data_IF_536429075342
#
_entry.id   IF_536429075342
#
_cell.length_a   1.000
_cell.length_b   1.000
_cell.length_c   1.000
_cell.angle_alpha   90.00
_cell.angle_beta   90.00
_cell.angle_gamma   90.00
#
_symmetry.space_group_name_H-M   'P 1'
#
loop_
_entity.id
_entity.type
_entity.pdbx_description
1 polymer ?
#
# COMPACT_ATOMS: atom_id res chain seq x y z
N UNK A 1 14.20 -22.56 29.98
CA UNK A 1 14.16 -21.06 30.14
C UNK A 1 14.84 -20.10 29.77
N UNK A 2 14.70 -19.29 28.87
CA UNK A 2 15.43 -18.36 27.95
C UNK A 2 14.79 -17.38 28.72
N UNK A 3 16.20 -16.47 29.49
CA UNK A 3 16.21 -15.40 30.22
C UNK A 3 16.26 -13.98 29.23
N UNK A 4 15.26 -13.75 28.50
CA UNK A 4 15.24 -12.58 27.68
C UNK A 4 14.61 -11.76 28.17
N UNK A 5 15.99 -11.14 29.24
CA UNK A 5 15.82 -9.93 29.42
C UNK A 5 15.61 -8.71 28.43
N UNK A 6 14.64 -7.98 28.39
CA UNK A 6 14.50 -6.98 27.46
C UNK A 6 16.00 -6.10 26.86
N UNK A 7 16.78 -6.45 25.89
CA UNK A 7 17.51 -5.27 26.06
C UNK A 7 16.60 -4.38 25.43
N UNK A 8 16.78 -3.05 26.17
CA UNK A 8 16.25 -1.89 26.21
C UNK A 8 17.19 -1.23 25.19
N UNK A 9 17.06 -0.89 23.70
CA UNK A 9 17.83 -0.71 22.66
C UNK A 9 18.18 1.26 22.85
N UNK A 10 19.23 1.65 22.14
CA UNK A 10 19.80 2.54 21.77
C UNK A 10 18.22 3.75 21.73
N UNK A 11 17.71 3.01 20.74
CA UNK A 11 16.26 3.75 20.52
C UNK A 11 15.15 3.91 21.41
N UNK A 12 15.04 2.51 22.39
CA UNK A 12 13.98 2.79 23.23
C UNK A 12 14.41 3.81 24.25
N UNK A 13 15.86 3.73 24.69
CA UNK A 13 16.70 5.10 25.25
C UNK A 13 15.75 6.56 24.60
N UNK A 14 16.30 6.68 23.41
CA UNK A 14 15.80 7.86 22.81
C UNK A 14 14.51 8.14 22.79
N UNK A 15 13.49 7.26 22.67
CA UNK A 15 12.22 7.92 22.47
C UNK A 15 11.71 8.03 24.12
N UNK A 16 12.26 6.91 25.21
CA UNK A 16 12.17 7.31 26.64
C UNK A 16 12.78 8.96 26.57
N UNK A 17 13.52 9.78 26.62
CA UNK A 17 14.06 10.70 26.37
C UNK A 17 13.05 11.93 25.97
N UNK A 18 12.81 11.63 24.88
CA UNK A 18 11.90 12.52 24.33
C UNK A 18 10.40 12.31 24.77
N UNK A 19 9.79 11.06 25.51
CA UNK A 19 9.05 11.23 26.29
C UNK A 19 9.07 11.96 27.78
N UNK A 20 10.47 11.84 28.48
CA UNK A 20 10.48 12.25 29.55
C UNK A 20 10.53 13.95 29.57
N UNK A 21 11.32 14.67 28.16
CA UNK A 21 11.18 16.15 28.02
C UNK A 21 9.69 16.47 27.47
N UNK A 22 8.81 15.91 26.86
CA UNK A 22 7.77 16.28 26.60
C UNK A 22 6.89 16.52 27.73
N UNK A 23 7.13 15.47 28.88
CA UNK A 23 6.31 15.35 30.33
C UNK A 23 6.79 16.44 31.14
N UNK A 24 7.84 16.97 31.20
CA UNK A 24 8.48 18.16 31.47
C UNK A 24 7.41 19.34 31.27
N UNK A 25 7.90 19.46 29.64
CA UNK A 25 7.24 20.88 29.22
C UNK A 25 5.68 20.81 29.29
N UNK A 26 5.08 19.70 29.51
CA UNK A 26 3.17 19.90 30.16
C UNK A 26 3.94 20.25 31.77
N UNK A 27 4.12 19.85 32.17
CA UNK A 27 4.44 20.42 33.65
C UNK A 27 5.27 21.68 33.99
N UNK A 28 6.36 22.27 33.10
CA UNK A 28 6.50 23.52 33.00
C UNK A 28 5.12 24.37 32.59
N UNK A 29 4.15 24.32 31.71
CA UNK A 29 3.24 24.27 31.13
C UNK A 29 1.93 24.83 32.04
N UNK A 30 1.59 24.06 32.94
CA UNK A 30 0.99 23.69 34.22
C UNK A 30 1.10 25.22 35.23
N UNK A 31 2.50 24.99 35.44
CA UNK A 31 3.29 25.73 36.26
C UNK A 31 3.05 27.50 36.09
N UNK A 32 3.28 27.82 34.39
CA UNK A 32 2.86 28.86 34.43
C UNK A 32 1.33 29.54 34.08
N UNK A 33 0.66 28.41 33.78
CA UNK A 33 -0.71 28.66 33.95
C UNK A 33 -1.26 29.29 34.93
N UNK A 34 -0.85 28.31 36.45
CA UNK A 34 -1.24 28.56 37.51
C UNK A 34 -0.50 30.37 37.74
N UNK A 35 0.62 30.65 37.62
CA UNK A 35 1.40 31.68 37.70
C UNK A 35 0.71 32.71 37.00
N UNK A 36 0.12 32.71 35.76
CA UNK A 36 -0.72 33.98 34.63
C UNK A 36 -2.15 33.64 34.94
N UNK A 37 -2.88 32.73 36.40
CA UNK A 37 -3.97 33.18 36.55
C UNK A 37 -3.95 34.10 38.24
N UNK A 38 -2.77 33.84 38.80
CA UNK A 38 -2.54 34.58 39.79
C UNK A 38 -2.01 35.91 39.47
N UNK A 39 -1.13 36.20 38.08
CA UNK A 39 -0.71 37.68 37.74
C UNK A 39 -2.02 38.21 37.39
N UNK A 40 -3.37 37.63 36.81
CA UNK A 40 -4.35 38.49 36.41
C UNK A 40 -5.18 38.35 37.63
N UNK A 41 -5.33 37.79 38.83
CA UNK A 41 -5.60 38.19 40.47
C UNK A 41 -5.24 39.00 40.88
N UNK A 42 -3.99 39.49 40.93
CA UNK A 42 -3.03 40.47 41.16
C UNK A 42 -3.70 41.43 40.62
N UNK A 43 -3.29 41.78 39.18
CA UNK A 43 -4.25 42.71 38.58
C UNK A 43 -5.61 43.83 38.53
N UNK A 44 -6.05 42.51 39.18
CA UNK A 44 -7.92 43.08 39.34
C UNK A 44 -7.65 43.20 40.43
N UNK A 45 -7.00 42.99 41.66
CA UNK A 45 -6.82 43.66 43.07
C UNK A 45 -6.52 44.77 42.88
N UNK A 46 -5.32 45.28 42.26
CA UNK A 46 -4.40 46.55 41.85
C UNK A 46 -5.40 47.28 41.09
N UNK A 47 -5.87 46.99 40.58
CA UNK A 47 -7.15 48.25 39.49
C UNK A 47 -8.20 48.48 40.52
N UNK A 48 -8.85 47.16 41.35
CA UNK A 48 -9.77 47.91 42.69
C UNK A 48 -9.14 48.73 43.83
N UNK A 49 -8.08 48.58 43.98
CA UNK A 49 -7.36 49.52 44.81
C UNK A 49 -6.96 50.85 43.55
N UNK A 50 -7.15 50.98 43.03
CA UNK A 50 -7.15 52.62 42.50
C UNK A 50 -5.84 52.26 41.69
N UNK A 51 -4.64 51.58 41.99
CA UNK A 51 -3.10 51.44 41.01
C UNK A 51 -3.03 51.19 40.00
N UNK A 52 -2.99 52.11 39.36
CA UNK A 52 -2.81 51.81 38.03
C UNK A 52 -1.38 51.21 37.62
N UNK A 53 -0.27 51.85 37.95
CA UNK A 53 0.83 51.84 37.97
C UNK A 53 1.23 50.09 38.24
N UNK A 54 0.87 49.50 39.51
CA UNK A 54 1.21 48.22 39.43
C UNK A 54 0.57 46.96 38.80
N UNK A 55 -0.63 47.32 38.40
CA UNK A 55 -2.17 46.91 37.55
C UNK A 55 -1.15 46.73 36.23
N UNK A 56 -0.78 47.92 35.66
CA UNK A 56 0.23 47.59 34.34
C UNK A 56 1.25 46.50 34.56
N UNK A 57 2.24 47.11 35.00
CA UNK A 57 3.08 45.79 35.40
C UNK A 57 2.80 44.32 35.66
N UNK A 58 2.15 44.38 36.20
CA UNK A 58 1.41 42.73 36.27
C UNK A 58 1.08 42.46 34.86
N UNK A 59 0.09 42.78 34.32
CA UNK A 59 -0.17 43.21 32.80
C UNK A 59 0.71 42.31 31.78
N UNK A 60 1.60 43.39 32.15
CA UNK A 60 3.20 43.20 31.17
C UNK A 60 4.05 41.96 31.49
N UNK A 61 3.93 41.46 33.15
CA UNK A 61 4.47 39.89 33.38
C UNK A 61 3.69 39.07 33.01
N UNK A 62 2.37 39.34 32.78
CA UNK A 62 1.15 38.27 32.12
C UNK A 62 1.75 38.16 30.94
N UNK A 63 1.74 38.92 29.92
CA UNK A 63 1.78 38.79 28.42
C UNK A 63 3.24 38.22 27.75
N UNK A 64 4.27 38.38 28.83
CA UNK A 64 5.43 37.55 29.12
C UNK A 64 5.53 36.15 28.88
N UNK A 65 4.65 35.67 30.39
CA UNK A 65 4.27 34.64 30.61
C UNK A 65 3.73 33.60 29.78
N UNK A 66 2.45 34.33 28.69
CA UNK A 66 1.45 34.05 27.66
C UNK A 66 2.90 33.63 26.44
N UNK A 67 3.33 34.30 26.42
CA UNK A 67 4.52 34.22 25.14
C UNK A 67 5.48 33.26 25.48
N UNK A 68 6.17 32.98 26.34
CA UNK A 68 6.78 32.12 27.35
C UNK A 68 5.76 30.62 26.79
N UNK A 69 4.49 30.73 27.40
CA UNK A 69 3.37 29.65 26.78
C UNK A 69 3.20 29.12 25.99
N UNK A 70 2.72 30.26 24.77
CA UNK A 70 2.82 29.89 23.10
C UNK A 70 4.27 29.17 22.54
N UNK A 71 5.21 29.80 23.27
CA UNK A 71 6.83 29.33 23.09
C UNK A 71 6.53 27.37 23.27
N UNK A 72 6.47 27.27 24.32
CA UNK A 72 6.57 26.01 24.99
C UNK A 72 5.25 24.99 24.14
N UNK A 73 4.29 25.62 23.21
CA UNK A 73 3.50 24.86 23.16
C UNK A 73 4.10 24.00 21.71
N UNK A 74 4.57 25.44 21.05
CA UNK A 74 5.31 25.40 19.80
C UNK A 74 6.30 23.84 19.59
N UNK A 75 6.88 24.43 20.79
CA UNK A 75 7.80 22.96 21.47
C UNK A 75 7.47 21.24 21.39
N UNK A 76 6.62 21.64 22.23
CA UNK A 76 5.53 20.82 22.55
C UNK A 76 5.35 19.91 21.40
N UNK A 77 4.37 20.72 20.27
CA UNK A 77 4.11 20.22 19.14
C UNK A 77 5.81 19.81 18.10
N UNK A 78 6.60 20.45 18.35
CA UNK A 78 7.77 20.22 17.37
C UNK A 78 8.27 17.73 17.92
N UNK A 79 8.48 18.31 19.83
CA UNK A 79 8.47 17.19 20.14
C UNK A 79 7.60 16.13 19.96
N UNK A 80 6.17 15.94 19.52
CA UNK A 80 5.06 15.48 18.87
C UNK A 80 5.14 14.48 18.08
N UNK A 81 5.61 15.52 17.01
CA UNK A 81 5.75 15.54 15.67
C UNK A 81 7.07 14.60 15.54
N UNK A 82 8.40 14.69 16.13
CA UNK A 82 9.33 13.85 16.19
C UNK A 82 9.34 12.77 16.57
N UNK A 83 8.88 12.70 18.10
CA UNK A 83 8.41 11.11 18.36
C UNK A 83 7.61 10.25 17.69
N UNK A 84 6.60 10.57 17.09
CA UNK A 84 5.78 10.29 15.69
C UNK A 84 6.68 9.82 14.54
N UNK A 85 7.46 10.82 13.85
CA UNK A 85 8.17 10.52 13.29
C UNK A 85 9.72 9.11 13.09
N UNK A 86 9.88 9.18 14.58
CA UNK A 86 10.95 7.93 14.70
C UNK A 86 10.24 6.41 14.98
N UNK A 87 8.81 6.65 15.38
CA UNK A 87 7.90 5.55 15.78
C UNK A 87 7.42 5.10 14.67
N UNK A 88 7.27 5.57 13.51
CA UNK A 88 7.19 6.00 11.94
C UNK A 88 8.74 4.93 11.56
N UNK A 89 9.54 5.84 11.35
CA UNK A 89 11.12 5.21 10.77
C UNK A 89 11.20 3.76 11.42
N UNK A 90 10.43 3.47 12.79
CA UNK A 90 10.86 1.76 13.07
C UNK A 90 10.17 1.25 12.94
N UNK A 91 8.76 1.29 12.17
CA UNK A 91 8.13 0.44 11.43
C UNK A 91 8.65 0.53 9.67
N UNK A 92 9.13 1.32 9.17
CA UNK A 92 9.61 1.58 8.16
C UNK A 92 10.95 0.60 8.06
N UNK A 93 11.90 0.42 9.26
CA UNK A 93 12.47 -0.43 9.28
C UNK A 93 12.28 -2.16 9.13
N UNK A 94 11.18 -2.28 10.35
CA UNK A 94 10.71 -3.66 10.57
C UNK A 94 9.78 -4.24 8.91
N UNK A 95 9.38 -3.15 8.42
CA UNK A 95 9.00 -3.47 6.75
C UNK A 95 9.93 -3.50 5.42
N UNK A 96 10.77 -3.13 6.03
CA UNK A 96 12.00 -3.13 4.99
C UNK A 96 12.40 -4.45 5.04
N UNK A 97 13.00 -4.89 6.17
CA UNK A 97 13.22 -6.17 6.87
C UNK A 97 12.66 -7.46 6.68
N UNK A 98 11.06 -7.55 6.50
CA UNK A 98 10.41 -8.27 6.01
C UNK A 98 10.40 -8.43 4.32
N UNK A 99 10.67 -7.43 3.63
CA UNK A 99 10.94 -7.30 2.35
C UNK A 99 11.95 -7.92 1.96
N UNK A 100 13.23 -7.54 2.65
CA UNK A 100 14.65 -8.41 2.27
C UNK A 100 14.23 -9.78 2.77
N UNK A 101 13.36 -10.01 3.40
CA UNK A 101 13.43 -11.53 4.33
C UNK A 101 12.82 -12.27 3.04
N UNK A 102 11.35 -11.60 2.45
CA UNK A 102 10.44 -12.90 1.55
C UNK A 102 11.65 -12.50 0.00
N UNK A 103 12.69 -11.56 0.12
CA UNK A 103 13.25 -11.62 -1.67
C UNK A 103 14.70 -12.52 -1.42
N UNK A 104 14.63 -12.57 -0.03
CA UNK A 104 15.47 -14.17 -0.10
C UNK A 104 14.92 -15.27 -0.17
N UNK A 105 13.86 -15.84 0.31
CA UNK A 105 13.01 -16.66 0.44
C UNK A 105 12.62 -16.99 -1.46
N UNK A 106 12.16 -15.89 -1.97
CA UNK A 106 11.74 -16.17 -3.05
C UNK A 106 13.10 -16.30 -4.06
N UNK A 107 14.25 -15.41 -4.13
CA UNK A 107 14.97 -16.45 -4.57
C UNK A 107 15.45 -17.69 -4.14
N UNK A 108 15.35 -18.10 -3.34
CA UNK A 108 15.85 -19.83 -2.97
C UNK A 108 14.73 -20.45 -3.70
N UNK A 109 13.30 -20.32 -3.51
CA UNK A 109 12.16 -20.66 -4.13
C UNK A 109 12.75 -20.77 -5.85
N UNK A 110 13.11 -19.36 -6.10
CA UNK A 110 13.81 -19.63 -7.74
C UNK A 110 14.84 -20.95 -7.99
N UNK A 111 15.48 -20.84 -7.22
CA UNK A 111 16.54 -21.63 -6.87
C UNK A 111 16.71 -23.06 -6.91
N UNK A 112 15.72 -23.23 -6.07
CA UNK A 112 15.01 -24.92 -6.01
C UNK A 112 14.08 -25.28 -6.82
N UNK A 113 13.01 -24.34 -7.90
CA UNK A 113 13.00 -24.60 -8.96
C UNK A 113 13.80 -24.26 -9.87
N UNK A 114 14.82 -24.40 -9.93
CA UNK A 114 15.81 -24.90 -10.94
C UNK A 114 16.51 -23.64 -11.84
N UNK A 115 16.00 -21.97 -11.70
CA UNK A 115 16.90 -21.18 -11.74
C UNK A 115 16.30 -20.94 -13.27
N UNK A 116 17.60 -20.11 -14.08
CA UNK A 116 17.81 -19.66 -14.87
C UNK A 116 18.34 -20.97 -15.61
N UNK A 117 18.55 -21.88 -15.56
CA UNK A 117 19.36 -23.23 -15.84
C UNK A 117 18.42 -24.40 -16.53
N UNK A 118 17.22 -24.47 -15.53
CA UNK A 118 16.09 -25.26 -15.37
C UNK A 118 15.24 -24.61 -16.83
N UNK A 119 15.08 -22.93 -16.75
CA UNK A 119 14.01 -22.59 -17.68
C UNK A 119 15.00 -22.36 -19.21
N UNK A 120 16.23 -22.63 -19.25
CA UNK A 120 17.02 -22.86 -20.35
C UNK A 120 17.30 -23.90 -20.61
N UNK A 121 16.86 -25.01 -20.07
CA UNK A 121 16.79 -26.08 -19.99
C UNK A 121 15.66 -27.03 -20.18
N UNK A 122 14.79 -26.44 -19.97
CA UNK A 122 13.46 -26.23 -20.53
C UNK A 122 13.35 -25.54 -21.74
N UNK A 123 13.38 -24.74 -22.04
CA UNK A 123 13.84 -24.17 -23.39
C UNK A 123 14.42 -25.44 -24.56
N UNK A 124 15.65 -25.82 -23.81
CA UNK A 124 15.95 -26.43 -25.16
C UNK A 124 15.41 -27.67 -25.36
N UNK A 125 14.95 -28.56 -24.26
CA UNK A 125 14.12 -29.63 -24.27
C UNK A 125 12.79 -29.29 -25.18
N UNK A 126 12.17 -28.00 -25.13
CA UNK A 126 11.40 -27.61 -25.79
C UNK A 126 11.29 -27.88 -27.44
N UNK A 127 12.83 -27.12 -27.45
CA UNK A 127 13.80 -26.47 -29.19
C UNK A 127 13.76 -27.91 -29.89
N UNK A 128 14.36 -29.07 -28.76
CA UNK A 128 14.49 -30.16 -29.26
C UNK A 128 14.03 -31.24 -29.79
N UNK A 129 12.72 -31.32 -28.94
CA UNK A 129 11.27 -31.73 -29.15
C UNK A 129 10.51 -31.49 -30.12
N UNK A 130 10.79 -29.70 -30.57
CA UNK A 130 10.06 -29.17 -32.00
C UNK A 130 10.71 -29.64 -33.48
N UNK A 131 12.35 -29.80 -32.70
CA UNK A 131 13.25 -30.73 -33.99
C UNK A 131 13.18 -32.09 -34.46
N UNK A 132 12.67 -32.95 -33.40
CA UNK A 132 12.85 -34.17 -33.28
C UNK A 132 11.53 -34.22 -34.16
N UNK A 133 10.54 -33.55 -33.58
CA UNK A 133 8.42 -33.79 -34.49
C UNK A 133 8.45 -33.62 -35.77
N UNK A 134 9.46 -31.93 -35.84
CA UNK A 134 9.80 -32.33 -37.71
C UNK A 134 10.67 -33.30 -38.03
N UNK A 135 11.49 -33.79 -37.87
CA UNK A 135 12.38 -34.61 -38.07
C UNK A 135 11.66 -35.89 -38.44
N UNK A 136 10.72 -36.01 -37.27
CA UNK A 136 9.99 -37.10 -37.76
C UNK A 136 8.98 -37.38 -38.12
N UNK A 137 8.57 -35.67 -38.90
CA UNK A 137 7.06 -35.44 -39.63
C UNK A 137 7.94 -35.51 -41.19
N UNK A 138 9.36 -35.41 -41.06
CA UNK A 138 9.99 -35.41 -42.87
C UNK A 138 10.17 -36.72 -42.59
N UNK A 139 10.88 -37.69 -41.72
CA UNK A 139 11.07 -38.95 -41.82
C UNK A 139 9.93 -40.23 -41.90
N UNK A 140 8.60 -39.67 -41.55
CA UNK A 140 7.27 -40.41 -41.76
C UNK A 140 6.82 -40.02 -42.89
N UNK A 141 7.63 -39.33 -43.64
CA UNK A 141 7.27 -38.57 -45.05
C UNK A 141 6.21 -37.80 -45.19
N UNK A 142 7.06 -36.63 -45.01
CA UNK A 142 6.29 -35.19 -45.96
C UNK A 142 5.59 -35.76 -47.09
N UNK A 143 4.49 -36.42 -47.16
CA UNK A 143 3.60 -37.04 -47.94
C UNK A 143 2.30 -37.12 -47.56
N UNK A 144 1.52 -35.72 -47.31
CA UNK A 144 0.15 -35.57 -47.67
C UNK A 144 0.42 -35.46 -48.85
N UNK A 145 0.22 -36.50 -49.96
CA UNK A 145 -0.06 -35.96 -51.23
C UNK A 145 -0.83 -34.88 -51.61
N UNK A 146 -0.23 -34.20 -52.94
CA UNK A 146 -1.59 -33.29 -53.00
C UNK A 146 -2.92 -33.90 -53.43
N UNK A 147 -3.09 -35.24 -53.53
CA UNK A 147 -4.54 -35.88 -53.45
C UNK A 147 -5.17 -35.99 -52.51
N UNK A 148 -4.27 -36.33 -50.84
CA UNK A 148 -5.06 -36.29 -50.03
C UNK A 148 -5.37 -34.73 -49.65
N UNK A 149 -4.63 -33.81 -49.73
CA UNK A 149 -5.31 -32.61 -49.35
C UNK A 149 -6.27 -31.87 -50.06
N UNK A 150 -6.54 -32.44 -51.57
CA UNK A 150 -7.52 -32.07 -52.18
C UNK A 150 -8.82 -33.01 -51.63
N UNK A 151 -8.58 -33.70 -51.07
CA UNK A 151 -9.77 -34.98 -50.55
C UNK A 151 -10.40 -33.97 -49.37
N UNK A 152 -9.33 -33.69 -48.43
CA UNK A 152 -9.57 -32.64 -47.59
C UNK A 152 -10.15 -31.40 -47.40
N UNK A 153 -9.87 -30.86 -48.45
CA UNK A 153 -10.45 -29.45 -48.96
C UNK A 153 -11.89 -29.97 -49.32
N UNK A 154 -11.86 -30.70 -50.38
CA UNK A 154 -13.32 -31.42 -50.57
C UNK A 154 -14.38 -31.87 -49.33
N UNK A 155 -13.81 -32.20 -48.44
CA UNK A 155 -14.58 -32.86 -46.63
C UNK A 155 -14.53 -31.49 -46.17
N UNK A 156 -13.50 -30.62 -46.37
CA UNK A 156 -14.21 -29.19 -45.82
C UNK A 156 -15.55 -28.28 -45.89
N UNK A 157 -14.90 -28.14 -47.54
CA UNK A 157 -16.01 -27.65 -48.37
C UNK A 157 -17.59 -27.85 -48.16
N UNK A 158 -17.60 -29.13 -47.98
CA UNK A 158 -18.99 -30.24 -47.84
C UNK A 158 -19.28 -29.78 -46.69
N UNK A 159 -18.97 -30.06 -45.62
CA UNK A 159 -19.08 -29.46 -44.53
C UNK A 159 -19.72 -27.97 -43.83
N UNK A 160 -18.49 -27.14 -44.66
CA UNK A 160 -19.25 -25.43 -44.75
C UNK A 160 -20.13 -25.28 -45.71
N UNK A 161 -20.43 -26.15 -46.55
CA UNK A 161 -22.14 -25.85 -47.26
C UNK A 161 -23.40 -26.72 -46.39
N UNK A 162 -22.65 -27.68 -45.38
CA UNK A 162 -24.03 -28.14 -44.47
C UNK A 162 -23.98 -27.16 -42.97
N UNK A 163 -22.85 -26.63 -42.50
CA UNK A 163 -22.66 -25.78 -41.20
C UNK A 163 -23.70 -24.46 -42.29
N UNK A 164 -23.29 -23.67 -43.67
CA UNK A 164 -24.38 -22.43 -44.13
C UNK A 164 -25.89 -22.88 -44.44
N UNK A 165 -25.70 -24.46 -45.00
CA UNK A 165 -27.14 -24.61 -44.59
C UNK A 165 -27.93 -24.82 -43.75
N UNK A 166 -27.21 -25.00 -42.01
CA UNK A 166 -27.67 -24.95 -41.16
C UNK A 166 -28.14 -23.54 -40.26
N UNK A 167 -27.11 -22.95 -40.79
CA UNK A 167 -27.23 -21.33 -40.12
C UNK A 167 -28.21 -20.79 -40.85
N UNK A 168 -28.47 -21.13 -42.56
CA UNK A 168 -29.78 -20.30 -43.19
C UNK A 168 -31.18 -20.80 -42.24
N UNK A 169 -30.98 -21.96 -41.70
CA UNK A 169 -32.00 -22.58 -41.58
C UNK A 169 -32.28 -21.97 -39.79
N UNK A 170 -31.10 -21.62 -39.02
CA UNK A 170 -31.09 -20.66 -37.56
C UNK A 170 -31.13 -19.34 -37.46
N UNK A 171 -32.12 -18.39 -38.45
CA UNK A 171 -32.77 -17.20 -38.40
C UNK A 171 -34.27 -17.58 -37.45
N UNK A 172 -34.57 -17.55 -36.09
CA UNK A 172 -35.69 -17.37 -35.71
C UNK A 172 -36.20 -16.55 -36.07
N UNK A 173 -37.03 -15.76 -36.53
CA UNK A 173 -38.25 -15.37 -36.85
C UNK A 173 -38.64 -14.64 -36.00
N UNK A 174 -38.31 -12.96 -36.23
CA UNK A 174 -39.55 -12.22 -35.35
C UNK A 174 -39.74 -10.49 -36.16
N UNK A 175 -40.26 -10.00 -36.42
CA UNK A 175 -40.84 -9.39 -35.14
C UNK A 175 -42.77 -9.64 -35.68
N UNK A 176 -43.22 -9.79 -34.28
CA UNK A 176 -44.55 -9.67 -33.80
C UNK A 176 -45.18 -8.29 -34.07
N UNK A 177 -45.85 -7.69 -35.17
CA UNK A 177 -46.87 -6.57 -35.76
C UNK A 177 -47.83 -7.03 -35.02
N UNK A 178 -48.71 -6.27 -34.01
CA UNK A 178 -49.86 -6.85 -33.55
C UNK A 178 -51.18 -6.68 -34.07
N UNK A 179 -52.39 -7.55 -34.57
CA UNK A 179 -53.35 -7.18 -35.47
C UNK A 179 -54.88 -7.82 -34.48
N UNK A 180 -54.65 -7.03 -33.86
CA UNK A 180 -56.22 -6.93 -32.94
C UNK A 180 -57.22 -7.31 -34.04
N UNK A 181 -57.95 -8.49 -33.70
CA UNK A 181 -59.36 -8.51 -34.47
C UNK A 181 -60.58 -7.76 -34.27
N UNK A 182 -60.89 -6.99 -34.83
CA UNK A 182 -61.51 -5.46 -34.83
C UNK A 182 -63.13 -6.72 -35.41
N UNK A 183 -64.09 -6.90 -35.03
CA UNK A 183 -65.56 -7.14 -35.03
C UNK A 183 -65.92 -8.30 -36.08
N UNK A 184 -66.80 -9.09 -35.89
CA UNK A 184 -68.67 -8.86 -36.03
C UNK A 184 -68.60 -10.08 -34.81
#
# INVERSE_FOLDING_TARGET
MGNNSSRVTAQDKAILDLKTQRDKLHQYQRRITVLTDRETQIARQMLAQGDKKRALLALRRKKYQETLLAKTDGQLEQLEKLTSSVEFALIQKDVVFGLQQGTRVLKEIHAEMGGIDHVEKLMGETADAIAYQQEVSEMLGGRISNQDEDEVENELAALEAEVNMTAQIRHPSLPSVPDTKLST
#
